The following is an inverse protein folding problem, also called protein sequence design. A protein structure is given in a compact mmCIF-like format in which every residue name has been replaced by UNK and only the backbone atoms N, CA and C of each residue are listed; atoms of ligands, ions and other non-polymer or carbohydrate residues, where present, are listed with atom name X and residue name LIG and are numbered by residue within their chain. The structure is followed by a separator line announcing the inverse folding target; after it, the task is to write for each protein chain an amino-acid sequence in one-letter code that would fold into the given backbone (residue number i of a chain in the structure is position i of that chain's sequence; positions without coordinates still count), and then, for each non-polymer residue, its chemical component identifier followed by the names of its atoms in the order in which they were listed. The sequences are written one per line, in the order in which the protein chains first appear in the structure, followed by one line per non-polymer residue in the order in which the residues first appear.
data_IF_180108203881
#
_entry.id   IF_180108203881
#
_cell.length_a   1.000
_cell.length_b   1.000
_cell.length_c   1.000
_cell.angle_alpha   90.00
_cell.angle_beta   90.00
_cell.angle_gamma   90.00
#
_symmetry.space_group_name_H-M   'P 1'
#
loop_
_entity.id
_entity.type
_entity.pdbx_description
1 polymer ?
#
# COMPACT_ATOMS: atom_id res chain seq x y z
N UNK A 1 4.03 10.33 -9.59
CA UNK A 1 5.13 10.76 -11.05
C UNK A 1 5.34 12.46 -9.57
N UNK A 2 6.73 11.29 -9.67
CA UNK A 2 7.19 12.80 -8.58
C UNK A 2 8.39 13.73 -8.96
N UNK A 3 8.63 14.76 -9.00
CA UNK A 3 9.60 15.64 -9.57
C UNK A 3 10.09 17.00 -8.50
N UNK A 4 11.73 16.07 -8.04
CA UNK A 4 12.41 16.76 -7.02
C UNK A 4 12.83 17.87 -7.62
N UNK A 5 12.02 18.91 -7.09
CA UNK A 5 12.59 20.12 -7.50
C UNK A 5 13.68 20.59 -6.47
N UNK A 6 14.67 21.25 -6.96
CA UNK A 6 16.13 21.47 -6.11
C UNK A 6 16.48 23.21 -6.32
N UNK A 7 16.12 24.14 -5.07
CA UNK A 7 15.93 25.35 -5.46
C UNK A 7 17.48 25.83 -6.03
N UNK A 8 17.78 26.38 -6.96
CA UNK A 8 19.28 26.93 -7.55
C UNK A 8 19.21 27.30 -8.99
N UNK A 9 19.85 28.28 -9.40
CA UNK A 9 19.46 28.99 -10.49
C UNK A 9 20.59 28.39 -10.94
N UNK A 10 19.82 27.28 -12.45
CA UNK A 10 20.94 26.37 -13.40
C UNK A 10 19.61 25.61 -14.12
N UNK A 11 20.11 25.67 -15.47
CA UNK A 11 19.27 24.61 -16.19
C UNK A 11 19.06 23.39 -15.28
N UNK A 12 17.85 23.14 -14.70
CA UNK A 12 16.78 21.95 -15.02
C UNK A 12 16.41 20.84 -15.59
N UNK A 13 17.59 20.20 -15.63
CA UNK A 13 17.46 18.70 -16.03
C UNK A 13 16.28 17.82 -15.76
N UNK A 14 15.45 17.53 -16.11
CA UNK A 14 14.37 16.82 -15.69
C UNK A 14 14.51 15.56 -15.79
N UNK A 15 15.30 14.49 -14.67
CA UNK A 15 15.33 13.32 -14.69
C UNK A 15 14.10 12.52 -14.65
N UNK A 16 13.10 11.34 -15.18
CA UNK A 16 12.13 10.48 -15.15
C UNK A 16 13.04 9.34 -14.64
N UNK A 17 12.31 8.54 -13.51
CA UNK A 17 12.79 7.05 -12.89
C UNK A 17 11.51 6.72 -12.38
N UNK A 18 11.56 5.40 -12.94
CA UNK A 18 10.55 3.92 -12.29
C UNK A 18 10.52 3.92 -10.94
N UNK A 19 10.17 4.17 -9.94
CA UNK A 19 10.40 3.87 -8.93
C UNK A 19 9.14 2.09 -8.73
N UNK A 20 9.80 1.17 -8.94
CA UNK A 20 9.00 -0.18 -8.00
C UNK A 20 8.98 -0.34 -6.39
N UNK A 21 7.25 0.41 -6.08
CA UNK A 21 6.39 0.65 -4.82
C UNK A 21 6.38 -0.98 -4.74
N UNK A 22 6.89 -1.76 -3.84
CA UNK A 22 6.72 -3.13 -3.69
C UNK A 22 5.23 -3.13 -3.14
N UNK A 23 4.29 -3.81 -3.21
CA UNK A 23 2.91 -4.06 -2.46
C UNK A 23 3.10 -5.13 -1.64
N UNK A 24 3.77 -4.46 -0.60
CA UNK A 24 4.26 -5.30 0.69
C UNK A 24 2.74 -5.15 1.73
N UNK A 25 2.79 -6.16 2.69
CA UNK A 25 1.86 -6.07 3.91
C UNK A 25 2.05 -5.19 4.65
N UNK A 26 2.63 -4.02 5.00
CA UNK A 26 2.96 -3.28 5.32
C UNK A 26 1.98 -2.02 4.95
N UNK A 27 1.91 -1.82 3.69
CA UNK A 27 1.80 -0.53 3.23
C UNK A 27 0.13 -0.45 3.44
N UNK A 28 -0.66 -1.52 3.38
CA UNK A 28 -2.21 -2.04 3.80
C UNK A 28 -2.62 -2.06 5.24
N UNK A 29 -1.39 -1.93 6.20
CA UNK A 29 -2.10 -1.78 7.65
C UNK A 29 -2.66 -0.76 8.23
N UNK A 30 -2.95 0.44 7.30
CA UNK A 30 -3.35 1.92 8.10
C UNK A 30 -4.09 2.29 6.69
N UNK A 31 -3.63 2.21 5.66
CA UNK A 31 -3.74 3.03 4.02
C UNK A 31 -5.22 1.81 3.58
N UNK A 32 -4.98 0.88 3.44
CA UNK A 32 -6.01 -0.23 2.92
C UNK A 32 -7.28 0.24 3.94
N UNK A 33 -7.53 0.27 5.46
CA UNK A 33 -8.74 0.86 5.82
C UNK A 33 -9.13 2.27 5.51
N UNK A 34 -8.28 3.16 5.11
CA UNK A 34 -8.36 4.64 4.46
C UNK A 34 -9.06 4.20 2.80
N UNK A 35 -7.96 3.53 2.63
CA UNK A 35 -8.86 3.54 0.73
C UNK A 35 -10.02 2.72 0.74
N UNK A 36 -10.18 1.71 1.56
CA UNK A 36 -11.59 0.78 1.51
C UNK A 36 -12.83 2.10 1.08
N UNK A 37 -12.50 2.95 2.61
CA UNK A 37 -13.24 3.49 2.93
C UNK A 37 -13.62 4.72 1.83
N UNK A 38 -13.06 5.27 1.24
CA UNK A 38 -12.74 6.32 -0.04
C UNK A 38 -13.57 5.88 -1.22
N UNK A 39 -14.92 5.77 -1.76
CA UNK A 39 -15.42 5.47 -2.63
C UNK A 39 -15.16 6.38 -3.94
N UNK A 40 -14.09 7.54 -3.79
CA UNK A 40 -14.21 8.45 -4.95
C UNK A 40 -12.60 9.36 -4.18
N UNK A 41 -12.22 10.09 -5.23
CA UNK A 41 -11.29 11.14 -4.92
C UNK A 41 -10.16 10.49 -4.95
N UNK A 42 -9.23 11.60 -4.12
CA UNK A 42 -7.33 11.20 -4.64
C UNK A 42 -7.03 10.69 -3.16
N UNK A 43 -6.24 9.77 -3.01
CA UNK A 43 -5.25 9.32 -2.11
C UNK A 43 -3.92 10.60 -1.95
N UNK A 44 -3.99 11.34 -0.86
CA UNK A 44 -2.58 12.17 -1.27
C UNK A 44 -1.51 11.11 -0.42
N UNK A 45 -0.42 10.53 -1.34
CA UNK A 45 0.70 9.97 -1.23
C UNK A 45 1.86 10.96 -0.65
N UNK A 46 2.39 10.93 -0.07
CA UNK A 46 4.16 11.51 0.49
C UNK A 46 5.35 10.82 0.24
N UNK A 47 6.01 11.42 -0.60
CA UNK A 47 6.93 10.74 -0.70
C UNK A 47 8.35 11.16 -0.36
N UNK A 48 8.80 10.41 0.63
CA UNK A 48 9.84 10.95 1.12
C UNK A 48 10.94 10.71 0.56
N UNK A 49 12.51 10.80 0.19
CA UNK A 49 13.24 10.77 -0.34
C UNK A 49 14.73 10.78 0.34
N UNK A 50 15.75 9.40 0.76
CA UNK A 50 16.60 9.79 0.75
C UNK A 50 17.75 8.97 0.29
N UNK A 51 19.02 9.28 0.49
CA UNK A 51 20.31 8.64 0.00
C UNK A 51 21.06 9.23 -1.19
N UNK A 52 21.66 8.92 -2.19
CA UNK A 52 22.92 9.41 -2.48
C UNK A 52 22.32 9.08 -4.40
N UNK A 53 22.42 10.63 -4.98
CA UNK A 53 22.39 10.70 -6.25
C UNK A 53 23.91 10.37 -7.09
N UNK A 54 23.97 9.36 -7.90
CA UNK A 54 25.12 9.30 -8.74
C UNK A 54 24.94 9.90 -9.83
N UNK A 55 25.53 11.34 -10.51
CA UNK A 55 25.64 11.59 -11.44
C UNK A 55 26.57 11.55 -12.30
N UNK A 56 26.67 10.77 -14.10
CA UNK A 56 27.85 10.69 -14.26
C UNK A 56 28.62 12.66 -15.07
N UNK A 57 29.51 12.55 -14.77
CA UNK A 57 29.82 13.68 -15.11
C UNK A 57 31.46 14.10 -16.53
N UNK A 58 31.55 14.79 -17.15
CA UNK A 58 32.71 14.77 -18.04
C UNK A 58 33.85 13.81 -18.22
N UNK A 59 34.52 14.16 -16.77
CA UNK A 59 35.57 13.54 -16.28
C UNK A 59 35.30 12.70 -14.90
N UNK A 60 34.18 11.90 -14.81
CA UNK A 60 33.85 11.03 -13.98
C UNK A 60 32.22 11.20 -13.18
N UNK A 61 32.76 11.06 -11.87
CA UNK A 61 31.33 10.67 -11.17
C UNK A 61 30.92 12.01 -10.37
N UNK A 62 29.38 12.67 -9.80
CA UNK A 62 29.68 13.37 -8.82
C UNK A 62 28.70 12.48 -8.00
N UNK A 63 29.04 12.98 -6.62
CA UNK A 63 27.91 12.37 -5.61
C UNK A 63 27.35 13.41 -5.10
N UNK A 64 26.49 13.60 -4.56
CA UNK A 64 25.11 14.49 -3.86
C UNK A 64 24.43 13.62 -3.36
N UNK A 65 23.96 14.30 -2.12
CA UNK A 65 23.16 13.51 -1.12
C UNK A 65 22.14 14.00 -1.47
N UNK A 66 20.77 13.41 -0.91
CA UNK A 66 19.73 14.06 -1.58
C UNK A 66 19.29 14.83 0.13
N UNK A 67 18.85 15.77 -0.13
CA UNK A 67 18.85 16.86 1.41
C UNK A 67 17.54 15.83 2.27
N UNK A 68 17.54 15.76 3.24
CA UNK A 68 16.69 15.12 4.21
C UNK A 68 15.29 15.94 4.01
N UNK A 69 15.14 16.58 4.16
CA UNK A 69 13.59 17.38 3.25
C UNK A 69 13.17 17.32 1.99
N UNK A 70 13.57 16.52 1.50
CA UNK A 70 13.34 16.24 -0.25
C UNK A 70 11.92 15.39 -0.08
N UNK A 71 10.90 15.94 0.15
CA UNK A 71 10.10 15.73 -0.42
C UNK A 71 9.00 15.10 -1.71
N UNK A 72 8.21 14.66 -1.81
CA UNK A 72 6.81 14.89 -3.17
C UNK A 72 5.43 14.63 -2.71
N UNK A 73 4.68 14.95 -3.06
CA UNK A 73 3.70 15.23 -2.79
C UNK A 73 2.66 15.18 -4.25
N UNK A 74 1.87 13.39 -4.12
CA UNK A 74 0.92 12.76 -5.51
C UNK A 74 -0.01 12.52 -4.54
N UNK A 75 -1.43 13.17 -5.61
CA UNK A 75 -2.55 12.91 -5.33
C UNK A 75 -3.04 11.66 -6.27
N UNK A 76 -2.82 10.51 -6.08
CA UNK A 76 -3.24 9.51 -6.52
C UNK A 76 -4.59 8.91 -6.93
N UNK A 77 -5.55 8.90 -8.14
CA UNK A 77 -6.96 8.59 -7.94
C UNK A 77 -7.11 7.36 -7.38
N UNK A 78 -8.09 7.32 -6.60
CA UNK A 78 -8.63 6.21 -6.06
C UNK A 78 -8.76 4.46 -6.96
N UNK A 79 -9.22 5.44 -8.30
CA UNK A 79 -8.84 4.18 -9.04
C UNK A 79 -8.00 3.63 -9.52
N UNK A 80 -7.40 3.82 -9.38
CA UNK A 80 -5.59 3.33 -9.71
C UNK A 80 -5.33 2.22 -8.80
N UNK A 81 -5.38 3.02 -7.28
CA UNK A 81 -5.48 1.78 -6.30
C UNK A 81 -6.35 0.28 -6.67
N UNK A 82 -7.88 0.84 -6.67
CA UNK A 82 -8.81 -0.27 -6.75
C UNK A 82 -8.59 -0.99 -7.74
N UNK A 83 -7.94 -0.47 -8.86
CA UNK A 83 -7.66 -1.58 -10.03
C UNK A 83 -6.18 -2.19 -10.14
N UNK A 84 -5.62 -1.80 -9.28
CA UNK A 84 -4.01 -2.17 -8.51
C UNK A 84 -4.85 -3.47 -7.65
N UNK A 85 -5.49 -3.26 -6.46
CA UNK A 85 -6.48 -4.29 -5.62
C UNK A 85 -6.85 -5.61 -6.58
N UNK A 86 -8.06 -5.01 -7.46
CA UNK A 86 -8.52 -5.80 -8.10
C UNK A 86 -7.57 -7.02 -9.38
N UNK A 87 -6.11 -6.39 -9.39
CA UNK A 87 -5.36 -7.18 -9.89
C UNK A 87 -4.96 -8.43 -9.68
N UNK A 88 -4.63 -8.11 -8.35
CA UNK A 88 -3.90 -8.37 -7.23
C UNK A 88 -4.93 -9.98 -6.51
N UNK A 89 -5.70 -9.06 -6.29
CA UNK A 89 -7.20 -9.82 -4.87
C UNK A 89 -8.52 -10.03 -6.03
N UNK A 90 -8.67 -10.07 -7.24
CA UNK A 90 -10.01 -10.16 -7.98
C UNK A 90 -11.27 -10.76 -7.33
N UNK A 91 -11.08 -11.41 -6.31
CA UNK A 91 -12.46 -11.73 -5.42
C UNK A 91 -12.03 -11.95 -3.71
N UNK A 92 -11.12 -11.23 -3.65
CA UNK A 92 -10.92 -11.32 -1.82
C UNK A 92 -10.65 -10.31 -1.52
N UNK A 93 -11.26 -9.96 0.07
CA UNK A 93 -10.63 -8.29 0.96
C UNK A 93 -9.72 -8.72 2.05
N UNK A 94 -9.20 -8.01 2.64
CA UNK A 94 -8.19 -8.64 3.56
C UNK A 94 -9.26 -7.67 4.65
N UNK A 95 -9.14 -8.82 5.93
CA UNK A 95 -9.16 -8.84 7.45
C UNK A 95 -8.46 -8.67 8.36
N UNK A 96 -7.82 -7.41 8.86
CA UNK A 96 -7.09 -7.14 10.28
C UNK A 96 -7.64 -8.11 11.35
N UNK A 97 -7.06 -9.17 11.79
CA UNK A 97 -7.00 -10.10 13.05
C UNK A 97 -5.83 -9.84 13.92
N UNK A 98 -5.95 -10.17 15.17
CA UNK A 98 -5.02 -10.26 16.34
C UNK A 98 -4.70 -11.55 16.22
N UNK A 99 -3.81 -12.21 16.95
CA UNK A 99 -3.29 -13.28 16.31
C UNK A 99 -3.71 -14.36 17.06
N UNK A 100 -4.60 -14.28 18.49
CA UNK A 100 -5.53 -14.34 18.97
C UNK A 100 -6.71 -15.10 18.16
N UNK A 101 -6.88 -13.79 17.42
CA UNK A 101 -8.65 -14.06 17.12
C UNK A 101 -8.03 -15.16 15.34
N UNK A 102 -6.96 -15.32 14.80
CA UNK A 102 -6.54 -15.70 13.97
C UNK A 102 -6.65 -17.13 14.83
N UNK A 103 -6.02 -17.28 15.84
CA UNK A 103 -5.61 -18.70 16.67
C UNK A 103 -6.59 -19.51 16.92
N UNK A 104 -7.72 -18.65 17.03
CA UNK A 104 -9.47 -18.85 17.79
C UNK A 104 -10.35 -19.41 16.26
N UNK A 105 -9.81 -18.48 15.21
CA UNK A 105 -10.32 -19.14 14.06
C UNK A 105 -10.12 -20.48 13.30
N UNK A 106 -8.42 -20.44 13.54
CA UNK A 106 -7.99 -22.08 13.19
C UNK A 106 -8.57 -23.19 14.01
N UNK A 107 -8.52 -22.91 15.36
CA UNK A 107 -9.39 -24.03 16.17
C UNK A 107 -10.99 -23.86 15.68
N UNK A 108 -11.71 -23.32 15.30
CA UNK A 108 -13.21 -23.31 14.87
C UNK A 108 -13.01 -23.77 13.69
N UNK A 109 -12.03 -23.46 12.67
CA UNK A 109 -11.91 -23.79 11.20
C UNK A 109 -11.91 -25.64 11.34
N UNK A 110 -10.81 -26.21 11.82
CA UNK A 110 -10.54 -26.99 12.10
C UNK A 110 -11.47 -28.34 12.79
N UNK A 111 -11.85 -27.37 13.84
CA UNK A 111 -12.80 -28.52 14.79
C UNK A 111 -14.50 -28.93 13.82
N UNK A 112 -14.24 -28.34 12.91
CA UNK A 112 -15.84 -28.17 11.68
C UNK A 112 -15.40 -28.72 10.69
N UNK A 113 -14.53 -29.26 10.48
CA UNK A 113 -14.09 -29.56 9.15
C UNK A 113 -13.85 -28.51 7.79
N UNK A 114 -13.96 -27.41 8.19
CA UNK A 114 -13.78 -26.71 6.90
C UNK A 114 -12.59 -26.43 5.95
N UNK A 115 -12.78 -26.13 4.97
CA UNK A 115 -11.42 -26.35 4.13
C UNK A 115 -10.48 -25.13 4.12
N UNK A 116 -11.68 -24.11 4.28
CA UNK A 116 -11.17 -22.56 3.77
C UNK A 116 -11.33 -21.88 5.18
N UNK A 117 -10.69 -20.94 5.78
CA UNK A 117 -11.49 -19.78 6.49
C UNK A 117 -12.28 -18.95 6.02
N UNK A 118 -12.56 -19.10 4.75
CA UNK A 118 -13.91 -18.32 4.19
C UNK A 118 -15.10 -18.88 4.94
N UNK A 119 -15.00 -20.35 4.64
CA UNK A 119 -16.30 -21.38 4.81
C UNK A 119 -16.44 -21.05 6.52
N UNK A 120 -15.26 -20.94 7.20
CA UNK A 120 -15.30 -20.67 8.76
C UNK A 120 -15.74 -19.81 9.01
N UNK A 121 -15.71 -18.17 8.20
CA UNK A 121 -16.13 -17.16 8.46
C UNK A 121 -17.37 -16.55 8.23
N UNK A 122 -17.89 -17.42 7.01
CA UNK A 122 -19.17 -17.37 6.30
C UNK A 122 -19.94 -18.60 7.68
N UNK A 123 -19.67 -19.52 7.80
CA UNK A 123 -20.66 -20.05 9.17
C UNK A 123 -20.87 -19.76 10.00
N UNK A 124 -19.60 -18.71 10.75
CA UNK A 124 -19.55 -17.56 11.75
C UNK A 124 -21.00 -16.85 11.69
N UNK A 125 -20.85 -16.36 10.57
CA UNK A 125 -21.63 -14.64 10.29
C UNK A 125 -23.37 -15.46 9.91
N UNK A 126 -23.44 -16.53 9.62
CA UNK A 126 -24.78 -17.72 9.05
C UNK A 126 -25.41 -17.80 10.86
N UNK A 127 -24.46 -18.07 11.96
CA UNK A 127 -25.05 -18.13 13.48
C UNK A 127 -24.93 -16.82 13.90
N UNK A 128 -24.60 -15.87 13.59
CA UNK A 128 -24.40 -14.94 14.32
C UNK A 128 -25.65 -14.08 14.03
N UNK A 129 -26.17 -14.27 12.81
CA UNK A 129 -27.21 -13.44 12.21
C UNK A 129 -29.12 -14.18 12.56
N UNK A 130 -28.51 -15.64 13.06
CA UNK A 130 -29.58 -15.91 13.24
C UNK A 130 -30.07 -15.52 15.11
N UNK A 131 -29.08 -15.23 16.00
CA UNK A 131 -29.11 -14.73 16.97
C UNK A 131 -29.91 -13.06 17.51
N UNK A 132 -29.70 -12.74 16.17
CA UNK A 132 -29.97 -11.47 15.94
C UNK A 132 -31.89 -11.09 16.08
N UNK A 133 -32.76 -11.05 16.70
CA UNK A 133 -33.96 -11.43 16.39
C UNK A 133 -34.41 -9.83 16.05
#
# INVERSE_FOLDING_TARGET
MAALRGNGAGVHRRHRISLALPCTYDFEVAAAKYFHALRDGVVSLQFLFSGTVFMAGDRGFSVQQVPWDCEDRYDMPVAVWRDLIQQHYPNSGWVRLSHDTVAALAAYKSARGFLGFDDAVTALLAAAHEEVP
#
